data_IF_338220042769
#
_entry.id   IF_338220042769
#
_cell.length_a   1.000
_cell.length_b   1.000
_cell.length_c   1.000
_cell.angle_alpha   90.00
_cell.angle_beta   90.00
_cell.angle_gamma   90.00
#
_symmetry.space_group_name_H-M   'P 1'
#
loop_
_entity.id
_entity.type
_entity.pdbx_description
1 polymer ?
#
# COMPACT_ATOMS: atom_id res chain seq x y z
N UNK A 1 -34.65 -7.59 3.76
CA UNK A 1 -33.13 -7.17 2.76
C UNK A 1 -31.91 -8.27 2.94
N UNK A 2 -31.95 -8.64 4.31
CA UNK A 2 -30.90 -9.58 4.54
C UNK A 2 -31.53 -11.22 3.84
N UNK A 3 -32.56 -11.44 3.80
CA UNK A 3 -32.51 -12.85 3.42
C UNK A 3 -32.81 -12.69 1.83
N UNK A 4 -33.12 -11.71 1.50
CA UNK A 4 -32.69 -11.35 0.08
C UNK A 4 -31.70 -10.96 -0.44
N UNK A 5 -30.30 -10.49 -0.01
CA UNK A 5 -28.81 -10.62 -0.47
C UNK A 5 -28.51 -12.12 0.06
N UNK A 6 -29.26 -13.07 0.86
CA UNK A 6 -28.54 -14.33 1.10
C UNK A 6 -29.23 -15.25 -0.09
N UNK A 7 -30.41 -14.89 -0.54
CA UNK A 7 -30.69 -15.21 -1.70
C UNK A 7 -29.87 -14.88 -2.66
N UNK A 8 -29.75 -14.09 -3.25
CA UNK A 8 -28.79 -13.67 -4.39
C UNK A 8 -27.43 -14.35 -4.21
N UNK A 9 -26.99 -14.41 -2.76
CA UNK A 9 -25.20 -15.21 -3.14
C UNK A 9 -25.93 -16.12 -3.08
N UNK A 10 -27.03 -17.31 -2.49
CA UNK A 10 -27.02 -18.56 -2.60
C UNK A 10 -27.17 -19.02 -4.19
N UNK A 11 -27.83 -18.52 -4.91
CA UNK A 11 -28.20 -18.63 -6.60
C UNK A 11 -27.06 -17.70 -7.53
N UNK A 12 -26.16 -17.34 -7.25
CA UNK A 12 -25.50 -16.65 -7.49
C UNK A 12 -24.31 -17.60 -8.51
N UNK A 13 -23.96 -17.09 -9.41
CA UNK A 13 -23.63 -18.19 -10.73
C UNK A 13 -22.09 -16.98 -10.87
N UNK A 14 -21.11 -17.68 -10.96
CA UNK A 14 -19.48 -17.14 -11.46
C UNK A 14 -19.49 -17.13 -13.04
N UNK A 15 -18.74 -16.13 -13.15
CA UNK A 15 -18.26 -15.91 -14.88
C UNK A 15 -16.78 -15.23 -15.06
N UNK A 16 -16.40 -15.59 -15.67
CA UNK A 16 -14.57 -14.76 -16.14
C UNK A 16 -15.57 -13.38 -17.06
N UNK A 17 -15.03 -12.48 -16.95
CA UNK A 17 -15.45 -11.40 -17.83
C UNK A 17 -14.13 -10.45 -18.11
N UNK A 18 -14.02 -9.74 -19.64
CA UNK A 18 -12.86 -9.01 -19.82
C UNK A 18 -13.58 -7.46 -19.22
N UNK A 19 -12.43 -6.84 -18.11
CA UNK A 19 -12.96 -5.26 -17.82
C UNK A 19 -12.28 -4.47 -17.61
N UNK A 20 -12.43 -3.24 -17.09
CA UNK A 20 -11.41 -2.57 -17.61
C UNK A 20 -11.68 -1.96 -15.90
N UNK A 21 -11.15 -2.10 -14.99
CA UNK A 21 -11.29 -1.77 -13.31
C UNK A 21 -10.49 -0.42 -12.84
N UNK A 22 -11.21 0.80 -12.23
CA UNK A 22 -11.54 1.84 -11.94
C UNK A 22 -11.25 2.04 -10.75
N UNK A 23 -10.58 2.36 -9.83
CA UNK A 23 -10.36 2.97 -8.74
C UNK A 23 -10.40 4.15 -8.46
N UNK A 24 -10.92 4.81 -7.93
CA UNK A 24 -11.48 6.56 -7.50
C UNK A 24 -11.36 6.57 -6.19
N UNK A 25 -10.66 7.44 -5.63
CA UNK A 25 -10.41 7.64 -4.56
C UNK A 25 -10.25 9.41 -3.69
N UNK A 26 -10.76 9.84 -3.17
CA UNK A 26 -10.23 11.59 -2.25
C UNK A 26 -9.23 11.67 -1.75
N UNK A 27 -8.52 12.44 -2.39
CA UNK A 27 -7.10 12.90 -2.00
C UNK A 27 -6.85 13.99 -0.43
N UNK A 28 -6.05 13.01 0.49
CA UNK A 28 -6.16 13.52 2.12
C UNK A 28 -7.33 13.62 2.45
N UNK A 29 -8.17 12.54 2.38
CA UNK A 29 -9.73 12.66 2.88
C UNK A 29 -9.52 12.27 4.27
N UNK A 30 -8.35 11.23 5.00
CA UNK A 30 -8.49 11.49 6.59
C UNK A 30 -7.69 12.77 7.04
N UNK A 31 -7.15 13.42 6.24
CA UNK A 31 -7.25 15.13 6.62
C UNK A 31 -8.09 15.74 7.04
N UNK A 32 -8.94 15.40 5.81
CA UNK A 32 -10.61 16.69 5.73
C UNK A 32 -11.10 15.68 6.66
N UNK A 33 -11.59 14.70 7.23
CA UNK A 33 -11.94 13.70 8.31
C UNK A 33 -12.08 14.41 9.70
N UNK A 34 -10.44 14.84 9.95
CA UNK A 34 -9.99 15.33 11.41
C UNK A 34 -10.52 16.50 11.59
N UNK A 35 -12.21 16.44 12.84
CA UNK A 35 -12.41 17.63 13.58
C UNK A 35 -13.87 17.84 13.04
N UNK A 36 -14.57 17.00 11.98
CA UNK A 36 -15.76 17.16 11.48
C UNK A 36 -16.57 16.07 11.78
N UNK A 37 -17.84 16.57 11.50
CA UNK A 37 -19.51 15.62 12.27
C UNK A 37 -19.70 14.27 11.11
N UNK A 38 -19.37 13.56 11.62
CA UNK A 38 -19.86 12.29 11.07
C UNK A 38 -21.27 12.59 9.38
N UNK A 39 -22.05 13.43 9.54
CA UNK A 39 -22.84 13.89 8.89
C UNK A 39 -22.57 14.44 7.66
N UNK A 40 -21.89 15.34 8.09
CA UNK A 40 -21.54 16.27 6.83
C UNK A 40 -20.11 15.58 5.95
N UNK A 41 -19.41 14.70 6.88
CA UNK A 41 -18.70 13.40 5.55
C UNK A 41 -19.36 12.61 5.25
N UNK A 42 -20.82 11.90 5.76
CA UNK A 42 -21.88 11.29 5.03
C UNK A 42 -22.21 11.91 3.84
N UNK A 43 -22.86 13.17 4.09
CA UNK A 43 -22.91 13.84 3.18
C UNK A 43 -22.15 13.86 1.65
N UNK A 44 -21.14 14.57 2.04
CA UNK A 44 -20.45 14.33 0.88
C UNK A 44 -20.01 13.69 0.30
N UNK A 45 -19.50 12.28 0.60
CA UNK A 45 -19.37 10.89 0.55
C UNK A 45 -20.17 10.66 -0.78
N UNK A 46 -21.76 10.90 0.04
CA UNK A 46 -22.90 10.93 -0.82
C UNK A 46 -22.79 11.36 -2.10
N UNK A 47 -22.79 12.79 -2.37
CA UNK A 47 -22.83 13.89 -3.26
C UNK A 47 -21.86 13.30 -4.25
N UNK A 48 -20.76 13.00 -3.71
CA UNK A 48 -20.11 12.59 -4.63
C UNK A 48 -19.67 11.16 -5.35
N UNK A 49 -20.10 10.22 -4.94
CA UNK A 49 -20.64 9.09 -5.48
C UNK A 49 -21.95 9.00 -6.63
N UNK A 50 -22.58 9.96 -5.75
CA UNK A 50 -23.59 10.33 -6.96
C UNK A 50 -23.13 10.83 -7.99
N UNK A 51 -22.32 12.29 -7.95
CA UNK A 51 -21.93 12.28 -9.06
C UNK A 51 -21.00 11.99 -10.18
N UNK A 52 -20.76 11.02 -9.29
CA UNK A 52 -19.34 9.99 -10.21
C UNK A 52 -19.96 8.74 -10.88
N UNK A 53 -21.45 8.27 -10.34
CA UNK A 53 -22.26 7.44 -11.14
C UNK A 53 -22.92 8.18 -11.81
N UNK A 54 -23.95 9.00 -12.12
CA UNK A 54 -24.89 9.64 -12.71
C UNK A 54 -24.17 11.31 -13.84
N UNK A 55 -23.15 11.38 -13.75
CA UNK A 55 -22.76 12.68 -14.57
C UNK A 55 -21.08 11.85 -15.15
N UNK A 56 -20.64 11.31 -14.76
CA UNK A 56 -19.31 10.46 -15.55
C UNK A 56 -19.43 9.16 -15.73
N UNK A 57 -19.54 8.55 -14.72
CA UNK A 57 -19.66 7.17 -14.76
C UNK A 57 -20.31 6.67 -15.40
N UNK A 58 -21.46 6.99 -15.89
CA UNK A 58 -23.11 6.56 -16.36
C UNK A 58 -23.35 4.83 -16.98
N UNK A 59 -22.17 4.86 -17.72
CA UNK A 59 -21.97 3.16 -18.15
C UNK A 59 -20.93 1.84 -17.26
N UNK A 60 -20.53 2.76 -16.11
CA UNK A 60 -20.41 1.41 -15.10
C UNK A 60 -21.10 0.50 -14.95
N UNK A 61 -20.99 -0.87 -15.08
CA UNK A 61 -21.05 -2.22 -14.78
C UNK A 61 -21.60 -2.55 -13.30
N UNK A 62 -20.70 -1.96 -12.69
CA UNK A 62 -20.66 -2.25 -10.98
C UNK A 62 -19.71 -1.13 -10.33
N UNK A 63 -20.59 -0.41 -9.86
CA UNK A 63 -20.09 -0.26 -8.71
C UNK A 63 -19.58 -0.16 -7.36
N UNK A 64 -18.58 -0.19 -6.19
CA UNK A 64 -18.80 -0.76 -4.92
C UNK A 64 -17.67 0.47 -3.98
N UNK A 65 -18.45 1.36 -3.30
CA UNK A 65 -18.11 1.90 -2.72
C UNK A 65 -16.75 1.56 -1.39
N UNK A 66 -15.96 1.45 -1.52
CA UNK A 66 -14.56 1.45 -1.01
C UNK A 66 -13.67 2.24 0.63
N UNK A 67 -15.15 2.84 1.19
CA UNK A 67 -14.38 4.17 2.44
C UNK A 67 -15.05 5.48 2.02
N UNK A 68 -14.21 5.94 0.90
CA UNK A 68 -14.00 7.48 0.64
C UNK A 68 -14.02 7.12 -0.49
N UNK A 69 -13.39 5.60 -1.40
CA UNK A 69 -13.69 5.78 -2.80
C UNK A 69 -14.12 5.17 -3.29
N UNK A 70 -14.21 4.87 -4.74
CA UNK A 70 -15.29 3.90 -5.35
C UNK A 70 -14.51 3.15 -6.41
N UNK A 71 -14.64 1.93 -6.10
CA UNK A 71 -14.30 0.55 -6.79
C UNK A 71 -15.56 0.67 -8.06
N UNK A 72 -15.11 0.90 -9.76
CA UNK A 72 -16.17 0.74 -10.70
C UNK A 72 -15.36 -0.43 -11.68
N UNK A 73 -16.25 -1.09 -12.61
CA UNK A 73 -16.24 -1.92 -13.25
C UNK A 73 -17.00 -1.69 -14.84
N UNK A 74 -16.37 -1.44 -16.05
CA UNK A 74 -16.86 -1.37 -17.63
C UNK A 74 -16.44 -2.37 -17.96
N UNK A 75 -17.22 -3.33 -18.04
CA UNK A 75 -17.25 -4.85 -19.34
C UNK A 75 -16.82 -4.02 -20.73
N UNK A 76 -16.10 -5.07 -21.41
CA UNK A 76 -15.77 -5.19 -22.81
C UNK A 76 -15.63 -6.31 -23.15
N UNK A 77 -16.28 -6.49 -24.89
CA UNK A 77 -15.80 -8.08 -25.11
C UNK A 77 -14.80 -7.92 -26.06
N UNK A 78 -13.79 -9.38 -26.25
CA UNK A 78 -12.83 -9.39 -26.78
C UNK A 78 -12.54 -9.18 -28.24
N UNK A 79 -13.08 -8.17 -28.37
CA UNK A 79 -12.60 -7.27 -29.34
C UNK A 79 -12.14 -6.07 -29.32
N UNK A 80 -11.00 -5.60 -30.19
CA UNK A 80 -10.23 -4.55 -30.24
C UNK A 80 -10.82 -2.98 -30.22
N UNK A 81 -11.75 -3.09 -31.54
CA UNK A 81 -12.60 -2.07 -30.92
C UNK A 81 -13.26 -1.54 -29.87
N UNK A 82 -14.11 -2.87 -29.79
CA UNK A 82 -14.67 -2.24 -27.93
C UNK A 82 -13.82 -1.64 -27.10
N UNK A 83 -12.76 -2.37 -26.96
CA UNK A 83 -11.90 -2.12 -26.11
C UNK A 83 -11.35 -0.69 -26.33
N UNK A 84 -10.99 -0.44 -27.77
CA UNK A 84 -10.57 0.98 -27.47
C UNK A 84 -12.11 2.11 -27.41
N UNK A 85 -12.98 1.57 -27.93
CA UNK A 85 -14.45 2.83 -27.16
C UNK A 85 -14.48 2.74 -25.78
N UNK A 86 -14.20 1.26 -25.11
CA UNK A 86 -14.77 1.47 -23.55
C UNK A 86 -13.73 2.35 -22.84
N UNK A 87 -12.30 1.96 -22.80
CA UNK A 87 -10.92 2.65 -22.86
C UNK A 87 -11.30 4.18 -22.87
N UNK A 88 -11.05 4.82 -24.10
CA UNK A 88 -11.43 5.98 -24.40
C UNK A 88 -12.64 7.06 -23.51
N UNK A 89 -13.93 6.07 -23.76
CA UNK A 89 -15.28 6.64 -22.67
C UNK A 89 -14.17 6.74 -20.91
N UNK A 90 -13.66 5.61 -20.37
CA UNK A 90 -13.22 5.77 -19.19
C UNK A 90 -12.50 6.57 -18.76
N UNK A 91 -11.43 7.20 -19.73
CA UNK A 91 -10.05 7.75 -19.54
C UNK A 91 -10.49 9.04 -19.69
N UNK A 92 -11.93 9.79 -20.79
CA UNK A 92 -11.89 10.32 -20.63
C UNK A 92 -13.07 11.12 -19.42
N UNK A 93 -13.38 9.78 -19.04
CA UNK A 93 -14.53 10.56 -17.88
C UNK A 93 -13.35 10.71 -16.62
N UNK A 94 -12.50 10.24 -16.37
CA UNK A 94 -11.27 10.26 -15.32
C UNK A 94 -10.90 11.64 -15.57
N UNK A 95 -10.18 12.07 -16.66
CA UNK A 95 -9.87 13.77 -16.67
C UNK A 95 -10.68 14.21 -16.45
N UNK A 96 -12.06 14.55 -17.16
CA UNK A 96 -13.35 14.70 -17.09
C UNK A 96 -13.15 15.46 -15.33
N UNK A 97 -13.54 14.20 -14.88
CA UNK A 97 -13.78 14.21 -13.26
C UNK A 97 -12.86 14.63 -12.38
N UNK A 98 -11.66 15.22 -12.92
CA UNK A 98 -10.30 15.67 -12.45
C UNK A 98 -10.69 17.35 -12.46
N UNK A 99 -10.75 17.67 -13.75
CA UNK A 99 -10.90 19.46 -14.05
C UNK A 99 -11.99 19.53 -13.42
N UNK A 100 -12.99 18.90 -13.06
CA UNK A 100 -14.58 18.77 -12.86
C UNK A 100 -14.44 19.27 -11.27
N UNK A 101 -13.50 18.36 -10.05
CA UNK A 101 -13.62 18.31 -9.26
C UNK A 101 -13.77 19.68 -8.15
N UNK A 102 -12.52 20.55 -8.75
CA UNK A 102 -12.82 21.87 -7.71
C UNK A 102 -14.04 22.40 -7.62
N UNK A 103 -14.71 22.75 -9.08
CA UNK A 103 -16.05 23.21 -8.98
C UNK A 103 -17.37 22.20 -8.48
N UNK A 104 -17.48 21.44 -8.45
CA UNK A 104 -18.05 19.81 -8.55
C UNK A 104 -18.74 20.31 -7.55
N UNK A 105 -19.22 20.40 -6.31
CA UNK A 105 -19.99 20.96 -5.52
C UNK A 105 -20.33 22.38 -5.34
N UNK A 106 -19.64 23.62 -6.09
CA UNK A 106 -20.03 24.62 -5.81
C UNK A 106 -21.64 25.24 -5.71
N UNK A 107 -22.25 24.26 -6.73
CA UNK A 107 -23.93 24.53 -6.59
C UNK A 107 -25.31 23.77 -5.23
N UNK A 108 -23.95 23.02 -4.32
CA UNK A 108 -24.66 22.32 -4.05
C UNK A 108 -25.00 22.80 -2.21
N UNK A 109 -26.01 23.35 -1.92
CA UNK A 109 -26.44 24.32 -0.90
C UNK A 109 -26.07 23.46 0.62
N UNK A 110 -25.68 22.36 0.41
CA UNK A 110 -25.66 21.29 1.55
C UNK A 110 -24.06 20.99 2.06
N UNK A 111 -23.30 21.46 0.81
CA UNK A 111 -21.85 21.58 1.23
C UNK A 111 -21.58 22.79 1.03
N UNK A 112 -21.52 23.27 2.37
CA UNK A 112 -20.91 24.67 2.57
C UNK A 112 -19.57 24.82 3.49
N UNK A 113 -18.39 24.13 3.32
CA UNK A 113 -17.13 23.35 3.95
C UNK A 113 -16.58 23.62 3.32
N UNK A 114 -14.98 23.86 3.30
CA UNK A 114 -14.02 23.36 2.76
C UNK A 114 -13.73 21.80 2.24
N UNK A 115 -13.30 21.42 1.46
CA UNK A 115 -13.64 20.13 0.58
C UNK A 115 -11.73 19.67 0.32
N UNK A 116 -11.76 18.33 0.33
CA UNK A 116 -10.51 17.92 -0.50
C UNK A 116 -10.43 18.74 -1.74
N UNK A 117 -9.10 19.33 -2.12
CA UNK A 117 -8.39 19.78 -3.08
C UNK A 117 -8.52 18.52 -4.48
N UNK A 118 -8.08 17.78 -4.38
CA UNK A 118 -7.98 16.55 -5.69
C UNK A 118 -8.21 15.44 -5.39
N UNK A 119 -8.94 14.65 -6.44
CA UNK A 119 -8.86 13.48 -6.70
C UNK A 119 -7.94 12.29 -7.25
N UNK A 120 -8.17 10.79 -7.15
CA UNK A 120 -7.24 10.36 -8.25
C UNK A 120 -7.49 9.03 -8.68
N UNK A 121 -7.12 8.32 -9.62
CA UNK A 121 -7.66 7.40 -10.55
C UNK A 121 -6.46 6.52 -10.29
N UNK A 122 -6.87 5.10 -9.83
CA UNK A 122 -6.41 4.04 -10.74
C UNK A 122 -6.75 3.08 -11.49
N UNK A 123 -6.09 2.65 -13.05
CA UNK A 123 -7.14 2.04 -13.86
C UNK A 123 -6.44 0.56 -14.31
N UNK A 124 -6.76 -0.33 -14.72
CA UNK A 124 -6.21 -1.43 -14.78
C UNK A 124 -7.45 -2.40 -15.55
N UNK A 125 -6.70 -3.04 -16.65
CA UNK A 125 -7.32 -4.07 -17.41
C UNK A 125 -7.42 -5.30 -17.50
N UNK A 126 -8.71 -6.41 -17.59
CA UNK A 126 -7.88 -7.21 -17.71
C UNK A 126 -9.12 -8.25 -17.15
N UNK A 127 -8.87 -9.94 -17.05
CA UNK A 127 -9.64 -10.36 -16.52
C UNK A 127 -10.28 -10.29 -15.33
N UNK A 128 -11.58 -10.43 -14.86
CA UNK A 128 -12.05 -10.19 -13.28
C UNK A 128 -12.83 -11.22 -13.61
N UNK A 129 -13.22 -12.19 -12.33
CA UNK A 129 -14.72 -13.62 -12.20
C UNK A 129 -15.18 -12.10 -11.07
N UNK A 130 -16.25 -12.32 -11.62
CA UNK A 130 -17.93 -11.85 -11.34
C UNK A 130 -18.82 -12.41 -11.20
N UNK A 131 -19.95 -12.33 -9.93
CA UNK A 131 -20.92 -13.24 -9.42
C UNK A 131 -22.10 -12.72 -9.73
N UNK A 132 -22.91 -13.08 -10.34
CA UNK A 132 -24.41 -12.47 -11.04
C UNK A 132 -25.71 -13.43 -10.03
N UNK A 133 -26.80 -12.56 -10.01
CA UNK A 133 -27.83 -13.21 -9.43
C UNK A 133 -29.34 -12.99 -10.48
N UNK A 134 -29.39 -13.66 -11.40
CA UNK A 134 -30.01 -13.29 -12.67
C UNK A 134 -29.21 -12.48 -13.64
N UNK A 135 -29.69 -11.28 -14.01
CA UNK A 135 -28.91 -10.10 -14.94
C UNK A 135 -28.38 -9.24 -13.71
N UNK A 136 -28.22 -9.35 -12.43
CA UNK A 136 -27.76 -8.34 -11.58
C UNK A 136 -26.14 -8.55 -11.32
N UNK A 137 -25.45 -7.91 -11.41
CA UNK A 137 -24.13 -8.14 -10.60
C UNK A 137 -23.89 -8.26 -8.91
N UNK A 138 -23.78 -8.99 -8.67
CA UNK A 138 -23.31 -8.58 -7.36
C UNK A 138 -22.05 -8.16 -6.68
N UNK A 139 -20.76 -9.01 -7.23
CA UNK A 139 -19.37 -8.65 -6.87
C UNK A 139 -18.82 -9.09 -8.05
N UNK A 140 -17.50 -8.38 -8.07
CA UNK A 140 -16.44 -8.63 -8.72
C UNK A 140 -15.52 -9.13 -8.20
N UNK A 141 -14.03 -10.34 -8.65
CA UNK A 141 -12.96 -10.51 -7.53
C UNK A 141 -12.10 -10.69 -8.81
N UNK A 142 -10.51 -10.49 -8.45
CA UNK A 142 -9.77 -10.91 -9.01
C UNK A 142 -8.43 -9.73 -8.91
N UNK A 143 -7.30 -10.28 -9.54
CA UNK A 143 -6.09 -9.36 -9.43
C UNK A 143 -6.11 -7.82 -10.13
N UNK A 144 -6.96 -8.09 -11.49
CA UNK A 144 -7.36 -6.17 -11.72
C UNK A 144 -7.46 -5.88 -11.04
N UNK A 145 -8.85 -5.54 -9.78
CA UNK A 145 -9.29 -4.68 -9.23
C UNK A 145 -8.35 -4.83 -8.19
N UNK A 146 -7.47 -5.19 -7.27
CA UNK A 146 -6.07 -4.95 -6.75
C UNK A 146 -5.35 -4.41 -7.45
N UNK A 147 -4.62 -4.41 -8.84
CA UNK A 147 -3.81 -3.46 -9.48
C UNK A 147 -4.28 -2.04 -9.46
N UNK A 148 -5.82 -2.12 -10.08
CA UNK A 148 -6.51 -0.57 -10.05
C UNK A 148 -6.33 0.36 -8.26
N UNK A 149 -7.08 -0.86 -7.88
CA UNK A 149 -6.07 -0.23 -5.98
C UNK A 149 -5.19 0.50 -5.90
N UNK A 150 -4.12 -0.57 -6.51
CA UNK A 150 -2.79 0.08 -6.01
C UNK A 150 -1.74 1.09 -6.77
N UNK A 151 -2.72 0.93 -8.11
CA UNK A 151 -2.35 2.19 -9.23
C UNK A 151 -2.75 3.34 -8.30
N UNK A 152 -4.22 3.51 -8.00
CA UNK A 152 -4.67 4.33 -7.20
C UNK A 152 -3.89 4.78 -6.10
N UNK A 153 -3.75 4.10 -5.40
CA UNK A 153 -2.21 4.41 -4.28
C UNK A 153 -1.46 5.40 -4.67
N UNK A 154 -1.18 5.55 -5.89
CA UNK A 154 0.46 5.58 -6.58
C UNK A 154 -0.31 7.08 -7.11
N UNK A 155 -1.10 7.52 -7.48
CA UNK A 155 -2.20 8.50 -8.16
C UNK A 155 -2.46 9.97 -7.24
N UNK A 156 -0.96 10.29 -6.63
CA UNK A 156 -0.51 11.47 -5.87
C UNK A 156 0.17 12.83 -6.41
N UNK A 157 -0.13 13.89 -6.02
CA UNK A 157 -1.04 14.41 -5.07
C UNK A 157 -2.68 14.60 -5.80
N UNK A 158 -2.51 13.71 -7.40
CA UNK A 158 -4.25 13.58 -7.79
C UNK A 158 -3.94 12.87 -9.03
N UNK A 159 -4.46 12.83 -10.42
CA UNK A 159 -4.54 12.43 -11.22
C UNK A 159 -4.60 11.16 -11.80
N UNK A 160 -4.35 10.14 -12.79
CA UNK A 160 -4.83 9.23 -13.60
C UNK A 160 -3.21 8.10 -13.74
N UNK A 161 -3.20 7.07 -13.21
CA UNK A 161 -2.63 6.23 -13.18
C UNK A 161 -2.72 4.85 -13.83
N UNK A 162 -2.85 4.26 -15.05
CA UNK A 162 -2.78 3.36 -15.87
C UNK A 162 -1.90 2.27 -16.00
N UNK A 163 -2.43 1.21 -15.50
CA UNK A 163 -1.25 -0.27 -15.93
C UNK A 163 -0.72 -0.04 -17.25
N UNK A 164 0.78 -0.51 -17.08
CA UNK A 164 1.33 -0.57 -18.29
C UNK A 164 0.67 -1.56 -19.33
N UNK A 165 0.14 -2.47 -19.07
CA UNK A 165 -0.68 -3.59 -19.82
C UNK A 165 -1.96 -2.98 -20.77
N UNK A 166 -1.86 -1.73 -20.49
CA UNK A 166 -3.14 -1.09 -21.35
C UNK A 166 -2.10 -0.61 -22.78
N UNK A 167 -0.85 -0.78 -22.48
CA UNK A 167 -0.71 -0.32 -23.90
C UNK A 167 -0.70 1.22 -24.29
N UNK A 168 0.27 1.92 -24.67
CA UNK A 168 0.22 3.37 -24.93
C UNK A 168 -0.51 3.63 -26.04
N UNK A 169 -0.75 2.79 -26.88
CA UNK A 169 -1.78 3.17 -28.18
C UNK A 169 -3.36 2.39 -27.40
N UNK A 170 -3.77 2.41 -26.50
CA UNK A 170 -5.10 2.06 -26.12
C UNK A 170 -5.73 3.46 -25.31
N UNK A 171 -4.37 4.31 -24.91
CA UNK A 171 -5.18 5.34 -24.35
C UNK A 171 -5.07 6.35 -25.33
N UNK A 172 -6.64 7.10 -25.45
CA UNK A 172 -6.44 7.79 -26.33
C UNK A 172 -5.45 9.07 -27.11
N UNK A 173 -5.16 8.50 -28.16
CA UNK A 173 -4.25 10.06 -28.99
C UNK A 173 -4.34 11.33 -28.68
N UNK A 174 -5.85 12.19 -28.16
CA UNK A 174 -6.05 13.54 -27.48
C UNK A 174 -5.27 13.17 -26.10
N UNK A 175 -4.97 12.79 -25.62
CA UNK A 175 -4.92 12.15 -24.10
C UNK A 175 -3.11 11.66 -23.98
N UNK A 176 -2.83 11.13 -24.86
CA UNK A 176 -1.27 10.41 -24.86
C UNK A 176 -0.17 11.43 -24.48
N UNK A 177 -0.88 12.54 -25.05
CA UNK A 177 0.42 14.01 -24.76
C UNK A 177 0.56 14.22 -23.36
N UNK A 178 -0.24 13.88 -22.45
CA UNK A 178 -0.52 14.25 -21.02
C UNK A 178 -0.18 13.06 -20.17
N UNK A 179 0.28 11.97 -20.45
CA UNK A 179 0.83 11.18 -19.57
C UNK A 179 2.43 10.33 -19.86
N UNK A 180 2.70 9.99 -19.14
CA UNK A 180 4.37 9.96 -19.03
C UNK A 180 4.61 8.26 -18.55
N UNK A 181 5.55 8.04 -19.05
CA UNK A 181 5.84 6.68 -18.38
C UNK A 181 5.94 6.48 -17.69
N UNK A 182 6.14 5.76 -16.21
CA UNK A 182 7.07 5.56 -15.45
C UNK A 182 7.22 3.96 -14.66
N UNK A 183 8.44 3.36 -14.20
CA UNK A 183 8.60 2.23 -13.66
C UNK A 183 8.50 2.20 -11.99
N UNK A 184 7.33 1.59 -11.85
CA UNK A 184 7.21 1.08 -10.11
C UNK A 184 7.23 -0.34 -9.91
N UNK A 185 7.32 -0.45 -8.45
CA UNK A 185 7.50 -1.60 -7.83
C UNK A 185 5.99 -0.98 -7.42
N UNK A 186 5.01 -2.51 -7.09
CA UNK A 186 3.47 -2.95 -6.59
C UNK A 186 3.72 -4.04 -5.60
N UNK A 187 3.54 -3.32 -4.05
CA UNK A 187 3.17 -4.61 -3.27
C UNK A 187 2.25 -5.85 -3.62
N UNK A 188 2.52 -6.85 -3.88
CA UNK A 188 2.02 -8.00 -3.81
C UNK A 188 1.55 -8.07 -5.21
N UNK A 189 1.94 -7.63 -6.01
CA UNK A 189 1.72 -7.62 -7.36
C UNK A 189 3.46 -7.67 -8.48
N UNK A 190 4.09 -6.70 -8.25
CA UNK A 190 5.39 -6.41 -8.65
C UNK A 190 6.68 -5.41 -7.97
N UNK A 191 6.90 -6.97 -6.51
CA UNK A 191 7.00 -6.18 -5.95
C UNK A 191 9.18 -6.51 -6.03
N UNK A 192 9.29 -7.31 -7.13
CA UNK A 192 11.09 -7.84 -7.06
C UNK A 192 11.15 -6.35 -8.99
N UNK A 193 10.34 -6.76 -9.35
CA UNK A 193 10.11 -6.51 -10.72
C UNK A 193 9.86 -5.39 -11.13
N UNK A 194 10.39 -4.17 -11.79
CA UNK A 194 9.42 -2.81 -12.26
C UNK A 194 8.20 -3.33 -13.20
N UNK A 195 6.99 -2.39 -12.35
CA UNK A 195 5.95 -2.48 -13.65
C UNK A 195 5.51 -1.67 -13.98
N UNK A 196 5.87 -1.59 -15.72
CA UNK A 196 5.17 -0.13 -16.26
C UNK A 196 4.14 0.42 -16.31
N UNK A 197 4.06 1.39 -15.59
CA UNK A 197 2.41 2.17 -15.71
C UNK A 197 2.73 3.95 -16.62
N UNK A 198 1.20 4.11 -16.75
CA UNK A 198 1.47 5.36 -17.59
C UNK A 198 0.82 6.66 -16.70
N UNK A 199 1.52 7.49 -16.14
CA UNK A 199 1.24 8.41 -15.17
C UNK A 199 0.50 9.56 -16.12
N UNK A 200 -0.93 10.67 -15.56
CA UNK A 200 -0.89 11.69 -16.27
C UNK A 200 -0.18 12.94 -15.42
N UNK A 201 0.21 14.20 -16.53
CA UNK A 201 0.95 15.10 -16.04
C UNK A 201 1.14 15.47 -14.70
N UNK A 202 0.08 15.62 -13.34
CA UNK A 202 0.10 16.03 -12.53
C UNK A 202 0.35 14.91 -11.34
N UNK A 203 0.04 13.41 -11.69
CA UNK A 203 0.83 12.39 -10.75
C UNK A 203 2.36 12.52 -10.60
N UNK A 204 2.84 12.50 -8.89
CA UNK A 204 4.20 12.54 -8.67
C UNK A 204 4.26 11.24 -7.83
N UNK A 205 4.68 10.06 -8.72
CA UNK A 205 5.24 8.83 -7.88
C UNK A 205 6.31 9.15 -6.97
N UNK A 206 5.71 8.47 -5.78
CA UNK A 206 6.33 8.39 -4.57
C UNK A 206 8.12 7.55 -4.87
N UNK A 207 8.78 8.37 -4.34
CA UNK A 207 10.51 7.57 -4.26
C UNK A 207 10.38 6.11 -3.70
N UNK A 208 9.61 6.21 -2.69
CA UNK A 208 9.54 4.65 -1.83
C UNK A 208 8.93 3.32 -3.23
N UNK A 209 7.81 3.99 -3.87
CA UNK A 209 7.28 3.17 -5.74
C UNK A 209 8.44 2.63 -6.54
N UNK A 210 9.51 3.76 -6.37
CA UNK A 210 10.59 3.05 -7.53
C UNK A 210 11.78 2.31 -6.92
N UNK A 211 11.74 1.88 -5.81
CA UNK A 211 12.65 0.98 -5.52
C UNK A 211 12.15 -0.65 -5.09
N UNK A 212 12.29 -1.75 -5.11
CA UNK A 212 12.15 -3.38 -5.14
C UNK A 212 11.33 -3.13 -3.99
N UNK A 213 10.05 -3.88 -3.48
CA UNK A 213 9.50 -3.75 -2.04
C UNK A 213 10.12 -4.94 -1.13
N UNK A 214 10.78 -6.02 -2.20
CA UNK A 214 11.10 -7.35 -1.50
C UNK A 214 12.95 -7.00 -1.61
N UNK A 215 13.74 -6.18 -2.01
CA UNK A 215 15.03 -5.69 -1.77
C UNK A 215 15.80 -5.83 -0.76
N UNK A 216 15.20 -6.16 0.20
CA UNK A 216 15.62 -6.35 2.28
C UNK A 216 17.05 -7.06 2.42
N UNK A 217 17.77 -7.00 1.63
CA UNK A 217 18.95 -7.55 2.77
C UNK A 217 18.79 -7.30 3.63
N UNK A 218 18.79 -8.58 4.66
CA UNK A 218 18.87 -8.35 5.81
C UNK A 218 20.90 -8.38 6.11
N UNK A 219 20.78 -7.58 6.98
CA UNK A 219 21.91 -7.26 7.87
C UNK A 219 22.17 -8.21 8.60
N UNK A 220 23.18 -8.65 9.59
CA UNK A 220 23.78 -9.05 10.83
C UNK A 220 24.69 -8.33 11.60
N UNK A 221 24.34 -7.95 12.56
CA UNK A 221 25.13 -7.53 13.83
C UNK A 221 25.02 -8.78 14.89
N UNK A 222 26.54 -9.05 15.35
CA UNK A 222 26.83 -10.07 16.10
C UNK A 222 27.70 -9.79 17.38
N UNK A 223 27.12 -9.74 18.83
CA UNK A 223 28.17 -9.50 19.58
C UNK A 223 28.55 -10.62 20.80
N UNK A 224 29.24 -11.20 21.22
CA UNK A 224 29.50 -12.58 21.99
C UNK A 224 29.64 -11.56 23.31
N UNK A 225 28.83 -11.91 24.20
CA UNK A 225 29.20 -11.40 25.36
C UNK A 225 29.53 -12.76 26.87
N UNK A 226 30.16 -12.64 27.74
CA UNK A 226 30.27 -13.50 28.51
C UNK A 226 29.15 -13.31 29.64
N UNK A 227 28.33 -14.21 29.53
CA UNK A 227 27.19 -14.28 31.19
C UNK A 227 27.46 -12.90 32.13
N UNK A 228 28.53 -13.44 32.38
CA UNK A 228 29.45 -12.58 33.92
C UNK A 228 29.41 -10.91 33.42
N UNK A 229 29.86 -10.72 32.32
CA UNK A 229 29.88 -9.26 31.78
C UNK A 229 28.71 -8.66 31.54
N UNK A 230 27.36 -9.61 31.02
CA UNK A 230 26.15 -9.07 31.12
C UNK A 230 25.30 -8.79 32.15
N UNK A 231 25.81 -9.11 33.10
CA UNK A 231 25.59 -9.03 35.01
C UNK A 231 26.17 -7.56 35.59
N UNK A 232 26.82 -7.25 34.51
CA UNK A 232 27.84 -5.75 35.09
C UNK A 232 27.72 -4.74 34.26
N UNK A 233 26.94 -4.75 33.16
CA UNK A 233 26.36 -3.68 31.74
C UNK A 233 25.32 -3.35 32.36
N UNK A 234 25.13 -1.82 32.41
CA UNK A 234 24.08 -1.19 32.31
C UNK A 234 22.65 -1.92 31.74
N UNK A 235 21.53 -1.08 32.47
CA UNK A 235 20.55 -1.67 32.47
C UNK A 235 20.08 -1.55 30.77
N UNK A 236 20.58 -0.56 30.00
CA UNK A 236 20.13 0.32 28.81
C UNK A 236 21.69 -0.59 28.18
N UNK A 237 21.17 -1.38 27.05
CA UNK A 237 22.26 -1.94 25.94
C UNK A 237 21.79 -1.05 24.80
N UNK A 238 23.89 -0.71 24.34
CA UNK A 238 23.12 -0.37 23.16
C UNK A 238 23.57 -0.85 21.90
N UNK A 239 23.32 -1.24 20.59
CA UNK A 239 24.41 -1.34 19.28
C UNK A 239 24.69 -0.42 18.25
N UNK A 240 25.30 -0.12 17.64
CA UNK A 240 25.42 0.67 16.58
C UNK A 240 25.36 -0.25 15.31
N UNK A 241 24.74 0.52 14.81
CA UNK A 241 24.13 -0.08 13.59
C UNK A 241 24.95 0.40 12.13
N UNK A 242 25.82 0.23 11.49
CA UNK A 242 26.40 0.09 9.89
C UNK A 242 25.70 1.50 9.27
N UNK A 243 24.50 0.98 8.56
CA UNK A 243 23.17 1.90 8.46
C UNK A 243 21.85 1.74 8.81
N UNK A 244 21.32 3.12 8.65
CA UNK A 244 20.05 3.41 9.38
C UNK A 244 18.99 2.32 8.62
N UNK A 245 18.41 1.30 9.68
CA UNK A 245 17.11 0.60 9.65
C UNK A 245 16.13 1.05 8.65
N UNK A 246 15.69 0.63 7.58
CA UNK A 246 14.52 0.72 7.11
C UNK A 246 12.87 0.88 7.74
N UNK A 247 13.03 0.17 8.98
CA UNK A 247 11.99 0.21 9.57
C UNK A 247 12.02 -0.28 11.16
N UNK A 248 11.59 -0.38 12.27
CA UNK A 248 11.51 -0.94 13.29
C UNK A 248 10.95 -1.99 12.89
N UNK A 249 9.61 -2.36 12.47
CA UNK A 249 9.01 -3.81 12.44
C UNK A 249 10.31 -4.79 11.52
N UNK A 250 10.97 -3.87 10.95
CA UNK A 250 12.59 -4.36 10.28
C UNK A 250 13.74 -4.84 10.88
N UNK A 251 13.45 -4.88 12.26
CA UNK A 251 14.62 -5.08 12.90
C UNK A 251 14.35 -6.23 13.99
N UNK A 252 15.24 -7.61 14.05
CA UNK A 252 15.06 -8.13 15.42
C UNK A 252 16.16 -8.35 15.77
N UNK A 253 16.22 -8.58 17.66
CA UNK A 253 17.28 -8.76 18.24
C UNK A 253 16.86 -10.18 19.30
N UNK A 254 18.05 -10.96 19.21
CA UNK A 254 18.12 -12.67 19.39
C UNK A 254 19.06 -12.20 20.64
N UNK A 255 18.74 -13.06 21.56
CA UNK A 255 19.85 -13.32 22.15
C UNK A 255 20.06 -14.92 22.40
N UNK A 256 21.08 -15.17 22.84
CA UNK A 256 21.43 -16.84 21.97
C UNK A 256 22.71 -17.53 22.56
N UNK A 257 22.35 -18.64 23.23
CA UNK A 257 23.93 -19.31 24.22
C UNK A 257 23.43 -20.98 23.87
N UNK A 258 24.52 -22.00 24.01
CA UNK A 258 24.79 -23.27 24.13
C UNK A 258 23.46 -23.71 25.32
N UNK A 259 22.66 -24.66 25.22
CA UNK A 259 22.01 -24.97 26.72
C UNK A 259 23.13 -25.81 27.51
N UNK A 260 22.84 -25.93 28.62
CA UNK A 260 23.26 -26.65 29.91
C UNK A 260 22.45 -28.07 29.80
N UNK A 261 21.04 -27.73 29.87
CA UNK A 261 20.11 -28.85 29.75
C UNK A 261 20.14 -29.76 29.00
N UNK A 262 20.36 -29.54 27.62
CA UNK A 262 20.95 -30.00 26.72
C UNK A 262 21.90 -29.84 25.23
N UNK A 263 23.10 -30.28 25.72
CA UNK A 263 24.34 -30.41 25.39
C UNK A 263 24.59 -30.30 23.28
N UNK A 264 24.97 -28.88 23.07
CA UNK A 264 24.83 -29.12 21.21
C UNK A 264 23.54 -28.52 21.05
N UNK A 265 22.19 -28.02 21.59
CA UNK A 265 21.48 -27.40 21.48
C UNK A 265 21.46 -25.68 21.91
N UNK A 266 21.01 -24.96 20.76
CA UNK A 266 21.93 -23.55 20.71
C UNK A 266 19.83 -23.12 21.42
N UNK A 267 19.98 -22.53 23.04
CA UNK A 267 18.75 -21.78 22.99
C UNK A 267 18.81 -20.56 22.39
N UNK A 268 17.46 -20.08 22.82
CA UNK A 268 17.61 -18.51 22.25
C UNK A 268 16.16 -18.09 23.03
N UNK A 269 16.29 -16.55 23.20
CA UNK A 269 15.05 -15.46 23.61
C UNK A 269 14.95 -14.29 22.32
N UNK A 270 14.29 -13.75 21.74
CA UNK A 270 13.74 -12.73 21.10
C UNK A 270 13.12 -11.61 22.19
N UNK A 271 13.76 -10.43 21.65
CA UNK A 271 13.92 -9.34 22.64
C UNK A 271 13.19 -7.98 22.06
N UNK A 272 11.71 -8.07 22.25
CA UNK A 272 10.22 -7.73 21.81
C UNK A 272 10.85 -6.19 22.04
N UNK A 273 11.10 -5.88 23.36
CA UNK A 273 10.85 -4.03 23.58
C UNK A 273 12.42 -3.72 23.60
N UNK A 274 12.38 -2.47 21.63
CA UNK A 274 13.65 -1.91 21.85
C UNK A 274 13.25 -0.83 21.35
N UNK A 275 14.19 0.03 20.97
CA UNK A 275 13.93 1.48 20.43
C UNK A 275 15.60 2.08 19.19
N UNK A 276 14.75 2.23 18.14
CA UNK A 276 15.72 2.60 17.57
C UNK A 276 15.75 4.36 17.54
N UNK A 277 17.27 4.51 17.81
CA UNK A 277 17.74 5.93 18.13
C UNK A 277 18.76 6.38 16.75
N UNK A 278 18.05 7.81 16.57
CA UNK A 278 19.00 8.05 15.24
C UNK A 278 19.46 9.64 15.56
N UNK A 279 20.73 9.93 15.65
CA UNK A 279 21.79 10.95 16.53
C UNK A 279 23.10 11.23 15.95
N UNK A 280 23.48 12.55 16.68
CA UNK A 280 24.99 13.16 15.73
C UNK A 280 26.08 11.72 15.48
N UNK A 281 25.71 10.96 16.76
CA UNK A 281 26.83 9.66 16.56
C UNK A 281 26.20 8.46 15.34
N UNK A 282 25.43 8.73 15.02
CA UNK A 282 24.09 7.63 14.37
C UNK A 282 23.25 6.71 14.71
N UNK A 283 23.44 5.94 14.05
CA UNK A 283 21.98 4.94 14.37
C UNK A 283 22.39 3.74 14.94
N UNK A 284 21.61 3.49 16.05
CA UNK A 284 21.64 2.85 16.94
C UNK A 284 20.43 2.38 17.86
N UNK A 285 20.33 0.26 18.06
CA UNK A 285 19.25 -0.25 18.62
C UNK A 285 20.02 0.31 19.98
N UNK A 286 18.93 0.55 21.12
CA UNK A 286 18.98 0.26 22.34
C UNK A 286 17.55 -0.84 23.14
N UNK A 287 18.13 -1.46 24.28
CA UNK A 287 16.97 -1.94 24.35
C UNK A 287 16.84 -2.43 26.01
N UNK A 288 16.17 -3.02 26.79
CA UNK A 288 16.25 -2.97 28.40
C UNK A 288 16.67 -4.07 29.05
N UNK A 289 18.36 -4.39 28.68
CA UNK A 289 19.15 -5.66 29.39
C UNK A 289 18.87 -5.56 30.49
N UNK A 290 18.32 -4.94 31.73
CA UNK A 290 17.85 -5.76 32.91
C UNK A 290 16.41 -6.81 32.88
N UNK A 291 15.14 -6.43 31.90
CA UNK A 291 14.40 -7.35 31.85
C UNK A 291 15.22 -8.58 31.25
N UNK A 292 15.92 -8.75 30.27
CA UNK A 292 16.49 -10.05 29.81
C UNK A 292 17.66 -10.65 30.50
N UNK A 293 18.22 -9.30 31.51
CA UNK A 293 18.67 -10.73 32.38
C UNK A 293 18.17 -11.18 33.64
N UNK A 294 16.67 -10.96 33.39
CA UNK A 294 15.97 -11.86 34.99
C UNK A 294 15.83 -13.11 33.83
N UNK A 295 15.20 -12.99 32.63
CA UNK A 295 15.09 -14.18 31.88
C UNK A 295 16.30 -15.21 31.74
N UNK A 296 17.81 -14.49 31.29
CA UNK A 296 18.38 -15.27 31.08
C UNK A 296 18.91 -15.92 32.76
N UNK A 297 18.91 -15.41 33.74
CA UNK A 297 19.07 -15.83 35.48
C UNK A 297 18.52 -17.01 35.42
N UNK A 298 17.24 -17.12 35.07
CA UNK A 298 15.77 -19.05 34.92
C UNK A 298 16.90 -19.85 33.95
N UNK A 299 18.15 -19.67 33.46
CA UNK A 299 18.38 -20.66 32.60
C UNK A 299 20.07 -21.39 33.05
N UNK A 300 20.44 -20.78 34.30
CA UNK A 300 21.23 -21.41 35.02
C UNK A 300 22.73 -20.97 34.87
N UNK A 301 23.06 -19.87 33.78
CA UNK A 301 23.93 -20.27 32.92
C UNK A 301 25.58 -19.30 34.25
N UNK A 302 26.66 -19.80 33.57
CA UNK A 302 27.71 -19.55 34.08
C UNK A 302 28.45 -18.50 33.89
N UNK A 303 29.14 -17.75 34.40
CA UNK A 303 29.76 -16.70 34.19
C UNK A 303 30.46 -16.46 32.99
N UNK A 304 30.80 -17.77 32.64
CA UNK A 304 31.96 -17.66 31.46
C UNK A 304 31.46 -18.17 30.50
N UNK A 305 29.79 -18.73 30.60
CA UNK A 305 29.00 -19.05 29.47
C UNK A 305 29.06 -17.37 28.54
N UNK A 306 29.33 -17.89 26.93
CA UNK A 306 28.71 -17.13 26.26
C UNK A 306 27.46 -16.59 25.66
N UNK A 307 27.00 -15.39 25.35
CA UNK A 307 25.72 -15.41 25.16
C UNK A 307 25.63 -14.32 23.82
N UNK A 308 25.57 -14.98 22.56
CA UNK A 308 25.47 -14.08 21.29
C UNK A 308 24.23 -13.44 21.57
N UNK A 309 24.49 -11.94 21.29
CA UNK A 309 23.46 -10.95 21.13
C UNK A 309 23.13 -10.46 19.81
N UNK A 310 22.11 -10.61 18.68
CA UNK A 310 22.56 -10.68 17.01
C UNK A 310 21.65 -9.53 16.89
N UNK A 311 21.68 -9.09 16.34
CA UNK A 311 20.59 -7.55 15.36
C UNK A 311 20.60 -8.41 13.77
N UNK A 312 19.33 -8.51 13.28
CA UNK A 312 19.13 -8.22 12.14
C UNK A 312 18.20 -7.06 11.75
N UNK A 313 18.44 -6.40 10.78
CA UNK A 313 17.96 -5.24 10.31
C UNK A 313 17.77 -5.22 8.78
N UNK A 314 16.56 -4.75 8.31
CA UNK A 314 16.90 -4.43 6.95
C UNK A 314 17.92 -2.88 6.85
N UNK A 315 18.52 -2.73 5.76
CA UNK A 315 19.22 -1.38 5.65
C UNK A 315 18.50 -0.58 4.86
N UNK A 316 18.36 0.74 5.48
CA UNK A 316 17.49 1.97 4.91
C UNK A 316 18.50 1.60 3.54
N UNK A 317 18.25 1.73 2.21
CA UNK A 317 18.44 1.85 1.10
C UNK A 317 18.12 3.40 1.24
N UNK A 318 19.13 3.89 0.98
CA UNK A 318 19.51 5.18 0.67
C UNK A 318 19.61 5.75 -1.40
N UNK A 319 18.77 6.08 -1.36
CA UNK A 319 19.01 6.26 -3.02
C UNK A 319 20.51 7.11 -3.36
N UNK A 320 20.99 6.19 -4.81
CA UNK A 320 22.65 6.67 -4.85
C UNK A 320 21.84 8.10 -5.26
N UNK A 321 22.95 9.21 -4.30
CA UNK A 321 23.05 10.55 -4.72
C UNK A 321 22.76 10.54 -6.12
N UNK A 322 21.97 11.08 -7.20
CA UNK A 322 22.10 11.12 -8.74
C UNK A 322 23.61 11.95 -8.69
N UNK A 323 24.84 11.31 -8.91
CA UNK A 323 26.15 12.04 -9.47
C UNK A 323 25.62 12.89 -10.02
N UNK A 324 25.48 14.60 -9.87
CA UNK A 324 25.96 16.20 -10.32
C UNK A 324 26.58 15.26 -11.43
N UNK A 325 25.70 16.04 -12.56
CA UNK A 325 26.86 15.90 -14.23
C UNK A 325 26.47 17.50 -14.45
#
# INVERSE_FOLDING_TARGET
MLEDMIRKFRDAEGRSEFVIAVVCDIRNFSGFSVGRQAPEIAMFIRKFYEKLLSVYFTDAVFAKPTGDGLLMAFRYKYDQADLLSVAESVLRQCQKAINDYPTMFTDDLMINYPLPERIGFGVARGTAFCLYAGEEVIDYSGQILNLASRLNDLAKPGGIVVDGAFLLDVIPKALQGDFHMEQVYIRNIAEDSPHTVFCSKDVVIPESAKTPINSHTWEKIERIVPYGQIKKVASIYSIQLPVEPAAKDKCKIKMSWKSIVNPGHLTSIEVTDFSLIKDAEGNRITFDLASERERLADEELKSDSEVTICVHYVAKIVPAKAAAK
#
